data_IF_485661380192
#
_entry.id   IF_485661380192
#
_cell.length_a   1.000
_cell.length_b   1.000
_cell.length_c   1.000
_cell.angle_alpha   90.00
_cell.angle_beta   90.00
_cell.angle_gamma   90.00
#
_symmetry.space_group_name_H-M   'P 1'
#
loop_
_entity.id
_entity.type
_entity.pdbx_description
1 polymer ?
#
# COMPACT_ATOMS: atom_id res chain seq x y z
N UNK A 1 1.66 9.52 -6.62
CA UNK A 1 2.09 8.74 -5.49
C UNK A 1 1.32 7.62 -5.04
N UNK A 2 1.90 6.74 -4.58
CA UNK A 2 1.16 5.23 -4.22
C UNK A 2 1.23 4.47 -3.11
N UNK A 3 0.25 3.89 -2.53
CA UNK A 3 0.19 3.22 -1.00
C UNK A 3 -0.38 1.48 -1.74
N UNK A 4 0.78 0.80 -1.08
CA UNK A 4 0.69 -0.47 -1.15
C UNK A 4 0.17 -0.76 0.17
N UNK A 5 -1.27 -1.25 0.76
CA UNK A 5 -1.82 -1.85 1.44
C UNK A 5 -1.16 -3.36 1.61
N UNK A 6 -0.72 -4.07 2.99
CA UNK A 6 -0.91 -5.70 2.92
C UNK A 6 -1.64 -6.03 4.66
N UNK A 7 -2.03 -7.07 3.75
CA UNK A 7 -2.91 -7.54 4.82
C UNK A 7 -3.96 -9.13 3.90
N UNK A 8 -4.08 -10.05 4.21
CA UNK A 8 -4.47 -11.41 3.90
C UNK A 8 -6.28 -11.10 4.54
N UNK A 9 -6.29 -10.47 5.63
CA UNK A 9 -7.62 -10.24 6.32
C UNK A 9 -8.12 -9.08 5.88
N UNK A 10 -7.68 -7.76 4.91
CA UNK A 10 -8.48 -6.59 4.69
C UNK A 10 -9.25 -6.84 3.47
N UNK A 11 -10.61 -6.17 3.64
CA UNK A 11 -11.18 -6.15 2.37
C UNK A 11 -12.25 -4.53 2.83
N UNK A 12 -12.37 -4.17 1.86
CA UNK A 12 -13.14 -3.39 0.96
C UNK A 12 -14.00 -2.93 2.46
N UNK A 13 -14.20 -1.21 2.85
CA UNK A 13 -15.24 -0.81 3.78
C UNK A 13 -16.81 -1.10 3.03
N UNK A 14 -17.25 -1.98 3.60
CA UNK A 14 -18.90 -2.09 3.43
C UNK A 14 -19.31 -3.58 2.50
N UNK A 15 -18.03 -4.22 2.44
CA UNK A 15 -18.15 -5.49 2.05
C UNK A 15 -18.56 -6.61 3.04
N UNK A 16 -19.27 -7.43 2.92
CA UNK A 16 -19.37 -8.66 3.74
C UNK A 16 -18.01 -8.98 4.73
N UNK A 17 -18.21 -9.23 5.71
CA UNK A 17 -16.68 -9.88 6.46
C UNK A 17 -16.71 -11.25 6.01
N UNK A 18 -15.82 -12.06 5.97
CA UNK A 18 -15.57 -13.46 6.43
C UNK A 18 -15.24 -13.74 7.90
N UNK A 19 -14.42 -15.13 7.95
CA UNK A 19 -14.26 -15.33 9.12
C UNK A 19 -12.49 -15.21 9.08
N UNK A 20 -12.43 -14.27 10.08
CA UNK A 20 -11.13 -13.43 10.36
C UNK A 20 -11.11 -12.17 9.56
N UNK A 21 -11.56 -11.74 8.46
CA UNK A 21 -11.47 -10.42 7.82
C UNK A 21 -12.02 -9.16 8.70
N UNK A 22 -11.16 -8.20 8.20
CA UNK A 22 -11.43 -6.93 9.08
C UNK A 22 -11.42 -5.62 7.92
N UNK A 23 -12.39 -4.51 7.91
CA UNK A 23 -12.19 -3.74 7.08
C UNK A 23 -11.26 -3.12 6.98
N UNK A 24 -10.63 -2.40 5.50
CA UNK A 24 -9.28 -1.48 5.04
C UNK A 24 -9.90 -0.65 5.29
N UNK A 25 -9.55 0.20 7.09
CA UNK A 25 -9.35 1.40 7.35
C UNK A 25 -8.50 2.57 7.49
N UNK A 26 -6.61 1.37 6.81
CA UNK A 26 -5.88 2.86 6.91
C UNK A 26 -5.31 3.16 5.63
N UNK A 27 -5.98 2.35 4.72
CA UNK A 27 -6.05 3.10 3.33
C UNK A 27 -6.29 4.40 3.39
N UNK A 28 -8.02 4.37 3.95
CA UNK A 28 -9.05 5.67 3.69
C UNK A 28 -8.61 7.08 4.56
N UNK A 29 -7.59 6.29 6.12
CA UNK A 29 -7.06 7.28 6.95
C UNK A 29 -6.00 8.01 6.24
N UNK A 30 -5.40 7.24 5.83
CA UNK A 30 -3.55 7.34 4.50
C UNK A 30 -3.94 8.10 3.52
N UNK A 31 -5.05 8.24 2.62
CA UNK A 31 -5.42 9.07 1.78
C UNK A 31 -5.87 10.27 2.21
N UNK A 32 -6.59 10.41 3.09
CA UNK A 32 -7.12 11.63 3.64
C UNK A 32 -6.24 12.64 4.20
N UNK A 33 -5.55 11.63 4.85
CA UNK A 33 -4.57 12.94 5.62
C UNK A 33 -3.09 13.21 4.66
N UNK A 34 -2.94 12.60 3.16
CA UNK A 34 -2.08 13.12 2.63
C UNK A 34 -2.60 14.30 1.32
N UNK A 35 -4.26 13.48 1.16
CA UNK A 35 -5.09 15.03 0.83
C UNK A 35 -5.12 15.93 1.06
N UNK A 36 -5.49 15.89 2.33
CA UNK A 36 -4.95 17.01 3.64
C UNK A 36 -4.33 17.67 3.60
N UNK A 37 -2.53 17.47 2.85
CA UNK A 37 -1.09 17.72 2.98
C UNK A 37 -1.31 18.19 0.91
N UNK A 38 -2.40 18.22 0.63
CA UNK A 38 -2.27 18.92 -0.98
C UNK A 38 -2.25 17.38 -2.46
N UNK A 39 -2.17 16.34 -1.63
CA UNK A 39 -1.61 15.48 -2.35
C UNK A 39 -2.89 14.65 -2.83
N UNK A 40 -3.39 14.83 -3.81
CA UNK A 40 -5.30 14.46 -4.75
C UNK A 40 -4.83 12.97 -5.42
N UNK A 41 -3.74 12.97 -6.09
CA UNK A 41 -3.54 11.43 -6.47
C UNK A 41 -2.49 10.52 -6.32
N UNK A 42 -4.20 9.62 -5.00
CA UNK A 42 -2.97 8.55 -4.64
C UNK A 42 -3.37 7.23 -5.14
N UNK A 43 -2.67 6.35 -5.71
CA UNK A 43 -3.17 5.07 -6.17
C UNK A 43 -2.74 4.55 -4.87
N UNK A 44 -3.49 3.39 -5.02
CA UNK A 44 -3.71 2.45 -4.06
C UNK A 44 -3.84 0.97 -4.60
N UNK A 45 -2.60 0.23 -3.88
CA UNK A 45 -2.88 -0.97 -4.27
C UNK A 45 -3.05 -2.22 -2.85
N UNK A 46 -3.50 -2.97 -3.06
CA UNK A 46 -3.65 -4.03 -1.93
C UNK A 46 -3.02 -5.78 -2.39
N UNK A 47 -1.89 -6.22 -1.70
CA UNK A 47 -1.39 -7.12 -1.45
C UNK A 47 -1.33 -8.22 -0.49
N UNK A 48 -1.98 -9.36 -0.73
CA UNK A 48 -1.43 -10.55 0.25
C UNK A 48 -0.23 -10.73 0.65
N UNK A 49 -0.19 -11.06 2.18
CA UNK A 49 1.16 -11.14 2.88
C UNK A 49 2.02 -12.52 2.26
N UNK A 50 2.24 -12.37 1.17
CA UNK A 50 3.54 -13.28 0.17
C UNK A 50 4.38 -12.38 -0.24
N UNK A 51 5.81 -12.70 -0.37
CA UNK A 51 6.74 -11.77 -1.01
C UNK A 51 6.57 -11.49 -2.30
N UNK A 52 6.03 -12.73 -2.67
CA UNK A 52 6.00 -12.52 -4.19
C UNK A 52 4.69 -11.54 -4.69
N UNK A 53 3.82 -11.68 -4.30
CA UNK A 53 2.50 -10.70 -4.66
C UNK A 53 2.67 -9.15 -4.22
N UNK A 54 3.31 -9.22 -3.14
CA UNK A 54 4.01 -7.65 -2.33
C UNK A 54 5.04 -7.09 -3.32
N UNK A 55 6.16 -8.02 -4.05
CA UNK A 55 7.10 -7.41 -4.57
C UNK A 55 6.28 -7.42 -6.17
N UNK A 56 5.30 -8.00 -6.67
CA UNK A 56 4.66 -7.72 -7.82
C UNK A 56 4.07 -6.34 -7.77
N UNK A 57 3.44 -6.02 -6.79
CA UNK A 57 2.57 -5.31 -6.46
C UNK A 57 3.27 -3.76 -6.49
N UNK A 58 4.43 -3.86 -5.79
CA UNK A 58 5.48 -2.55 -5.48
C UNK A 58 5.93 -2.47 -6.79
N UNK A 59 6.10 -3.44 -7.92
CA UNK A 59 6.47 -2.88 -9.27
C UNK A 59 5.64 -2.27 -10.20
N UNK A 60 4.19 -2.60 -9.77
CA UNK A 60 3.41 -2.11 -10.37
C UNK A 60 2.82 -0.69 -9.98
N UNK A 61 2.91 -0.71 -9.06
CA UNK A 61 2.81 0.72 -8.51
C UNK A 61 4.27 1.95 -8.51
N UNK A 62 5.16 0.67 -8.59
CA UNK A 62 6.52 1.89 -8.66
C UNK A 62 6.44 2.32 -10.62
N UNK A 63 5.51 1.69 -11.51
CA UNK A 63 5.28 2.19 -12.76
C UNK A 63 4.76 2.71 -13.09
N UNK A 64 3.67 3.69 -11.67
CA UNK A 64 2.67 3.97 -12.02
C UNK A 64 3.17 5.41 -11.42
N UNK A 65 4.00 5.32 -9.75
CA UNK A 65 3.87 5.86 -8.93
C UNK A 65 5.58 6.76 -9.04
N UNK A 66 6.14 7.79 -8.70
CA UNK A 66 7.48 8.21 -8.28
C UNK A 66 7.65 7.85 -6.77
N UNK A 67 6.93 7.67 -6.16
CA UNK A 67 6.77 7.62 -4.47
C UNK A 67 5.86 6.68 -4.21
N UNK A 68 6.26 5.07 -3.65
CA UNK A 68 5.77 4.00 -3.35
C UNK A 68 5.56 4.01 -1.44
N UNK A 69 4.86 3.68 -1.06
CA UNK A 69 4.82 3.09 0.43
C UNK A 69 3.83 2.10 0.97
N UNK A 70 4.49 1.27 1.76
CA UNK A 70 3.64 -0.16 2.10
C UNK A 70 3.14 0.77 3.35
N UNK A 71 1.99 -0.13 3.81
CA UNK A 71 0.91 0.24 4.91
C UNK A 71 0.37 -1.29 5.12
N UNK A 72 0.65 -2.18 6.59
CA UNK A 72 -0.02 -3.57 6.84
C UNK A 72 0.41 -3.72 8.16
N UNK A 73 -0.88 -4.31 8.19
CA UNK A 73 -0.61 -5.15 9.70
C UNK A 73 0.60 -5.94 10.12
N UNK A 74 0.88 -5.50 11.62
CA UNK A 74 2.21 -6.20 12.14
C UNK A 74 2.40 -7.13 12.80
N UNK A 75 2.29 -7.87 11.61
CA UNK A 75 2.26 -9.58 11.86
C UNK A 75 3.43 -10.10 12.44
N UNK A 76 3.46 -10.71 14.02
CA UNK A 76 4.72 -10.82 14.66
C UNK A 76 5.63 -12.40 14.38
N UNK A 77 5.10 -12.59 13.51
CA UNK A 77 5.98 -13.89 12.96
C UNK A 77 7.00 -13.42 11.92
N UNK A 78 8.28 -13.91 11.77
CA UNK A 78 9.33 -13.36 10.68
C UNK A 78 9.72 -12.53 10.19
N UNK A 79 9.85 -11.25 10.91
CA UNK A 79 11.43 -11.04 10.99
C UNK A 79 11.75 -10.07 9.60
N UNK A 80 11.43 -10.11 8.28
CA UNK A 80 12.43 -9.70 7.34
C UNK A 80 12.19 -9.16 6.03
N UNK A 81 10.65 -8.38 5.89
CA UNK A 81 10.17 -7.77 4.97
C UNK A 81 10.00 -6.51 5.69
N UNK A 82 10.28 -6.01 6.95
CA UNK A 82 10.28 -4.80 7.37
C UNK A 82 10.52 -3.56 7.49
N UNK A 83 11.11 -2.96 6.11
CA UNK A 83 11.52 -1.73 5.94
C UNK A 83 10.69 -0.92 5.25
N UNK A 84 9.86 0.14 5.60
CA UNK A 84 9.30 1.07 5.13
C UNK A 84 9.75 1.67 3.80
N UNK A 85 9.91 0.91 3.06
CA UNK A 85 10.76 0.98 1.58
C UNK A 85 10.10 1.80 0.55
N UNK A 86 10.58 2.94 1.02
CA UNK A 86 10.27 4.17 0.11
C UNK A 86 11.26 4.00 -0.94
N UNK A 87 10.51 3.76 -2.09
CA UNK A 87 10.72 2.92 -3.42
C UNK A 87 10.22 4.90 -3.81
N UNK A 88 11.59 5.06 -4.72
CA UNK A 88 11.53 6.11 -5.67
C UNK A 88 11.35 5.89 -6.95
N UNK A 89 10.64 6.22 -7.60
CA UNK A 89 11.05 6.18 -9.37
C UNK A 89 11.81 7.30 -10.05
N UNK A 90 12.46 7.43 -10.57
CA UNK A 90 13.45 8.81 -11.23
C UNK A 90 13.13 8.56 -12.60
N UNK A 91 11.86 8.98 -12.91
CA UNK A 91 11.36 9.03 -13.90
C UNK A 91 12.71 10.60 -14.98
N UNK A 92 13.25 10.69 -15.88
CA UNK A 92 14.25 11.63 -16.20
C UNK A 92 12.83 12.30 -17.24
N UNK A 93 12.34 13.66 -16.26
CA UNK A 93 11.24 14.95 -16.61
C UNK A 93 12.23 15.25 -17.57
N UNK A 94 12.30 15.69 -18.99
CA UNK A 94 12.62 16.75 -19.69
C UNK A 94 12.54 18.39 -19.49
N UNK A 95 14.02 18.52 -19.01
CA UNK A 95 13.76 20.41 -18.54
C UNK A 95 13.08 21.28 -19.81
#
# INVERSE_FOLDING_TARGET
>A
MALVITGSELVAPGAPLGDAQIWDSNRFALTAALSDLGIEHILTYASKDDRQTLQNCILQALHEADVVSTSGGASVGDGRLRKACTASNRRNYPV
#
